data_IF_517222569653
#
_entry.id   IF_517222569653
#
_cell.length_a   1.000
_cell.length_b   1.000
_cell.length_c   1.000
_cell.angle_alpha   90.00
_cell.angle_beta   90.00
_cell.angle_gamma   90.00
#
_symmetry.space_group_name_H-M   'P 1'
#
loop_
_entity.id
_entity.type
_entity.pdbx_description
1 polymer ?
#
# COMPACT_ATOMS: atom_id res chain seq x y z
N UNK A 1 18.35 20.45 -3.05
CA UNK A 1 17.94 21.08 -1.08
C UNK A 1 18.19 19.82 -0.58
N UNK A 2 18.56 20.65 0.71
CA UNK A 2 19.46 19.80 1.87
C UNK A 2 18.12 19.74 2.75
N UNK A 3 17.80 18.30 3.77
CA UNK A 3 17.06 18.40 4.90
C UNK A 3 17.74 18.29 6.01
N UNK A 4 17.95 18.82 7.66
CA UNK A 4 18.58 17.84 8.24
C UNK A 4 17.31 16.92 8.91
N UNK A 5 17.29 15.90 9.11
CA UNK A 5 16.79 15.06 10.22
C UNK A 5 16.30 15.18 11.29
N UNK A 6 14.63 15.38 11.57
CA UNK A 6 14.22 15.83 12.90
C UNK A 6 13.70 14.65 13.78
N UNK A 7 13.95 14.18 14.81
CA UNK A 7 12.81 13.27 15.69
C UNK A 7 11.68 13.01 14.81
N UNK A 8 11.48 12.33 14.70
CA UNK A 8 9.68 11.86 14.65
C UNK A 8 10.05 12.49 12.67
N UNK A 9 10.63 12.78 11.80
CA UNK A 9 10.64 12.45 10.18
C UNK A 9 10.62 11.19 10.09
N UNK A 10 9.89 11.17 8.62
CA UNK A 10 10.04 9.78 8.08
C UNK A 10 10.21 10.17 6.55
N UNK A 11 10.66 9.74 5.31
CA UNK A 11 10.87 9.63 4.22
C UNK A 11 9.45 9.97 3.40
N UNK A 12 8.60 9.00 4.03
CA UNK A 12 7.07 9.43 3.42
C UNK A 12 5.99 10.91 3.98
N UNK A 13 6.57 11.31 4.81
CA UNK A 13 6.59 12.79 5.27
C UNK A 13 7.18 13.66 4.61
N UNK A 14 8.59 13.58 4.74
CA UNK A 14 9.46 14.58 3.96
C UNK A 14 9.30 14.45 1.93
N UNK A 15 8.69 13.40 1.82
CA UNK A 15 7.94 13.20 -0.19
C UNK A 15 7.14 13.90 -0.09
N UNK A 16 6.11 14.12 0.80
CA UNK A 16 5.02 14.69 0.99
C UNK A 16 5.31 16.41 0.62
N UNK A 17 6.07 16.42 2.05
CA UNK A 17 6.09 18.04 2.10
C UNK A 17 7.01 18.94 0.85
N UNK A 18 8.13 18.25 0.68
CA UNK A 18 9.10 18.58 -0.78
C UNK A 18 7.75 18.46 -2.12
N UNK A 19 6.79 17.85 -1.78
CA UNK A 19 6.43 17.54 -3.13
C UNK A 19 7.05 16.46 -4.05
N UNK A 20 7.39 15.46 -3.46
CA UNK A 20 8.77 14.39 -4.32
C UNK A 20 7.97 12.91 -3.66
N UNK A 21 8.57 11.55 -4.12
CA UNK A 21 8.37 10.66 -3.40
C UNK A 21 9.54 9.75 -3.02
N UNK A 22 9.45 9.13 -2.08
CA UNK A 22 10.47 8.24 -1.44
C UNK A 22 11.24 7.41 -2.53
N UNK A 23 11.30 7.26 -3.71
CA UNK A 23 11.92 6.50 -4.20
C UNK A 23 12.93 7.70 -5.08
N UNK A 24 12.28 8.88 -5.06
CA UNK A 24 13.20 9.99 -5.80
C UNK A 24 14.08 10.53 -4.51
N UNK A 25 13.65 10.78 -3.35
CA UNK A 25 14.38 10.61 -1.96
C UNK A 25 15.65 9.88 -1.74
N UNK A 26 15.22 8.60 -2.12
CA UNK A 26 16.19 6.82 -1.75
C UNK A 26 17.22 7.33 -3.26
N UNK A 27 16.75 7.41 -4.49
CA UNK A 27 17.61 7.76 -5.64
C UNK A 27 18.55 8.87 -5.40
N UNK A 28 18.36 10.31 -4.76
CA UNK A 28 18.88 11.13 -4.52
C UNK A 28 19.73 10.78 -2.92
N UNK A 29 19.78 10.02 -2.27
CA UNK A 29 20.47 9.65 -0.79
C UNK A 29 20.90 8.01 -1.24
N UNK A 30 21.95 7.19 -2.05
CA UNK A 30 22.46 6.35 -1.78
C UNK A 30 22.72 5.56 -0.46
N UNK A 31 22.96 6.53 0.41
CA UNK A 31 23.51 6.28 1.86
C UNK A 31 22.06 5.68 2.71
N UNK A 32 21.04 6.31 2.34
CA UNK A 32 19.94 5.49 2.42
C UNK A 32 19.37 3.79 2.09
N UNK A 33 19.91 3.16 2.98
CA UNK A 33 19.07 1.28 2.26
C UNK A 33 18.05 1.23 2.35
N UNK A 34 17.89 1.71 4.13
CA UNK A 34 16.69 1.26 4.04
C UNK A 34 15.37 3.25 3.99
N UNK A 35 14.45 2.60 3.52
CA UNK A 35 13.62 3.62 3.88
C UNK A 35 13.31 4.15 5.07
N UNK A 36 13.00 3.19 5.38
CA UNK A 36 12.20 3.15 7.49
C UNK A 36 12.98 3.40 8.47
N UNK A 37 14.27 3.56 7.94
CA UNK A 37 15.65 3.95 9.07
C UNK A 37 16.54 5.15 8.72
N UNK A 38 15.45 6.40 8.92
CA UNK A 38 16.35 7.81 8.89
C UNK A 38 17.10 8.03 10.30
N UNK A 39 17.82 8.64 10.64
CA UNK A 39 18.23 9.25 12.28
C UNK A 39 18.06 10.45 12.13
N UNK A 40 17.59 11.21 13.60
CA UNK A 40 17.33 12.50 13.48
C UNK A 40 18.58 12.74 13.11
N UNK A 41 19.33 13.65 13.00
CA UNK A 41 20.56 14.77 13.22
C UNK A 41 21.62 14.12 11.59
N UNK A 42 21.24 12.93 10.77
CA UNK A 42 21.63 13.15 9.28
C UNK A 42 20.77 14.43 8.29
N UNK A 43 21.68 14.63 7.37
CA UNK A 43 21.25 15.01 6.40
C UNK A 43 20.96 14.36 5.16
N UNK A 44 19.52 14.53 4.59
CA UNK A 44 18.96 14.42 3.21
C UNK A 44 18.29 14.97 2.08
N UNK A 45 19.31 14.50 1.30
CA UNK A 45 19.20 15.72 -0.23
C UNK A 45 17.95 15.46 -1.07
N UNK A 46 17.32 16.14 -0.88
CA UNK A 46 15.82 16.71 -1.58
C UNK A 46 16.46 17.24 -3.13
N UNK A 47 15.89 15.87 -3.63
CA UNK A 47 15.70 16.22 -5.43
C UNK A 47 14.98 17.29 -5.67
N UNK A 48 15.04 18.68 -6.42
CA UNK A 48 14.54 19.98 -6.53
C UNK A 48 13.52 19.16 -7.36
N UNK A 49 11.94 19.82 -7.08
CA UNK A 49 11.02 19.32 -8.39
C UNK A 49 11.50 18.94 -9.43
N UNK A 50 12.03 17.53 -9.85
CA UNK A 50 12.09 17.39 -11.48
C UNK A 50 10.62 17.31 -12.09
N UNK A 51 10.07 18.49 -12.83
CA UNK A 51 9.43 18.28 -13.46
C UNK A 51 9.32 17.12 -14.37
N UNK A 52 9.42 15.48 -14.14
CA UNK A 52 9.29 14.25 -14.90
C UNK A 52 8.00 13.62 -14.52
N UNK A 53 7.19 14.00 -14.39
CA UNK A 53 5.31 13.41 -15.02
C UNK A 53 5.34 13.91 -15.96
N UNK A 54 6.18 14.66 -16.85
CA UNK A 54 5.60 14.33 -18.69
C UNK A 54 5.22 13.49 -19.40
N UNK A 55 4.27 13.11 -19.31
CA UNK A 55 4.05 11.78 -20.65
C UNK A 55 5.06 12.14 -21.87
N UNK A 56 5.87 11.43 -22.16
CA UNK A 56 6.19 11.13 -23.28
C UNK A 56 5.27 11.53 -24.77
N UNK A 57 5.00 13.02 -24.79
CA UNK A 57 4.63 13.30 -25.81
C UNK A 57 5.58 13.39 -26.90
N UNK A 58 5.74 12.15 -28.12
CA UNK A 58 6.64 12.12 -29.38
C UNK A 58 5.67 11.43 -30.23
N UNK A 59 4.65 11.95 -30.82
CA UNK A 59 4.12 11.91 -31.92
C UNK A 59 4.82 12.00 -33.22
N UNK A 60 5.29 10.56 -33.71
CA UNK A 60 5.27 10.87 -35.17
C UNK A 60 4.11 10.76 -35.80
N UNK A 61 4.04 11.63 -36.90
CA UNK A 61 2.96 11.63 -37.51
C UNK A 61 2.98 10.67 -38.85
N UNK A 62 1.59 10.23 -38.63
CA UNK A 62 1.38 9.24 -40.47
C UNK A 62 2.32 8.33 -41.05
N UNK A 63 0.96 7.21 -41.05
CA UNK A 63 0.98 6.95 -42.22
C UNK A 63 -0.48 5.96 -42.37
N UNK A 64 -1.67 6.07 -42.87
CA UNK A 64 -2.52 5.01 -43.43
C UNK A 64 -2.15 3.82 -43.89
N UNK A 65 -2.65 2.62 -43.45
CA UNK A 65 -3.24 2.01 -44.49
C UNK A 65 -3.30 -0.07 -43.66
N UNK A 66 -4.38 -0.21 -44.07
CA UNK A 66 -5.14 -1.52 -43.11
C UNK A 66 -4.21 -2.94 -43.52
N UNK A 67 -5.00 -3.38 -42.55
CA UNK A 67 -4.68 -4.92 -42.81
C UNK A 67 -4.60 -6.08 -41.71
N UNK A 68 -5.80 -6.55 -41.24
CA UNK A 68 -6.00 -7.21 -39.96
C UNK A 68 -5.02 -8.81 -39.71
N UNK A 69 -4.64 -8.89 -39.02
CA UNK A 69 -4.42 -10.43 -38.62
C UNK A 69 -4.60 -10.45 -37.23
N UNK A 70 -5.64 -11.75 -37.15
CA UNK A 70 -6.11 -12.59 -35.50
C UNK A 70 -4.73 -13.40 -35.56
N UNK A 71 -4.18 -13.22 -34.52
CA UNK A 71 -2.92 -14.34 -33.66
C UNK A 71 -3.78 -14.67 -32.49
N UNK A 72 -4.61 -16.08 -32.34
CA UNK A 72 -4.40 -16.68 -31.30
C UNK A 72 -3.75 -17.69 -30.85
N UNK A 73 -3.09 -18.15 -29.74
CA UNK A 73 -2.31 -18.27 -29.27
C UNK A 73 -1.67 -19.82 -29.36
N UNK A 74 -1.21 -20.67 -29.19
CA UNK A 74 0.19 -21.49 -28.71
C UNK A 74 0.94 -22.08 -27.89
N UNK A 75 0.32 -21.96 -26.68
CA UNK A 75 0.54 -23.64 -26.30
C UNK A 75 1.61 -23.71 -25.15
N UNK A 76 1.75 -23.99 -23.72
CA UNK A 76 2.70 -24.80 -23.45
C UNK A 76 4.02 -25.04 -22.39
N UNK A 77 3.57 -24.75 -21.15
CA UNK A 77 5.07 -25.53 -20.27
C UNK A 77 5.91 -24.36 -19.37
N UNK A 78 5.25 -24.63 -18.36
CA UNK A 78 6.62 -24.97 -16.86
C UNK A 78 6.46 -23.98 -15.99
N UNK A 79 5.79 -24.14 -14.69
CA UNK A 79 6.75 -24.82 -13.18
C UNK A 79 6.75 -23.06 -12.99
N UNK A 80 6.09 -22.56 -11.81
CA UNK A 80 6.71 -22.12 -10.57
C UNK A 80 6.96 -20.48 -10.94
N UNK A 81 5.24 -19.79 -10.91
CA UNK A 81 5.31 -18.42 -11.50
C UNK A 81 4.52 -18.50 -9.84
N UNK A 82 5.13 -17.03 -8.90
CA UNK A 82 3.93 -16.50 -8.15
C UNK A 82 2.98 -15.59 -8.63
N UNK A 83 1.93 -16.07 -8.91
CA UNK A 83 1.08 -15.73 -9.48
C UNK A 83 0.70 -13.85 -9.08
N UNK A 84 1.08 -12.97 -10.13
CA UNK A 84 0.73 -11.98 -9.47
C UNK A 84 -0.74 -11.48 -8.68
N UNK A 85 -1.38 -11.06 -8.59
CA UNK A 85 -2.45 -10.59 -7.79
C UNK A 85 -3.37 -10.09 -8.83
N UNK A 86 -4.51 -10.96 -9.18
CA UNK A 86 -5.32 -11.14 -10.32
C UNK A 86 -6.17 -9.45 -9.80
N UNK A 87 -6.09 -8.42 -10.73
CA UNK A 87 -6.73 -7.33 -10.93
C UNK A 87 -5.99 -5.82 -10.76
N UNK A 88 -6.71 -5.09 -11.20
CA UNK A 88 -5.68 -3.81 -11.71
C UNK A 88 -5.65 -3.21 -10.28
N UNK A 89 -4.31 -2.85 -10.16
CA UNK A 89 -4.04 -2.25 -9.07
C UNK A 89 -4.68 -0.80 -8.86
N UNK A 90 -5.34 -0.63 -6.98
CA UNK A 90 -6.24 0.39 -6.73
C UNK A 90 -5.52 1.44 -7.30
N UNK A 91 -6.03 2.77 -7.76
CA UNK A 91 -5.87 4.11 -8.17
C UNK A 91 -6.19 4.91 -7.17
N UNK A 92 -4.91 6.27 -6.99
CA UNK A 92 -5.04 7.16 -6.46
C UNK A 92 -4.06 7.22 -5.04
N UNK A 93 -4.55 7.51 -4.10
CA UNK A 93 -3.62 7.99 -2.75
C UNK A 93 -3.91 6.56 -1.84
N UNK A 94 -4.57 5.84 -2.15
CA UNK A 94 -5.04 4.63 -1.09
C UNK A 94 -4.35 3.26 -2.24
N UNK A 95 -4.28 3.73 -3.45
CA UNK A 95 -3.50 2.78 -4.03
C UNK A 95 -1.88 2.70 -3.76
N UNK A 96 -1.40 4.04 -3.14
CA UNK A 96 0.27 4.20 -3.45
C UNK A 96 -0.11 3.94 -1.96
N UNK A 97 -0.74 4.02 -0.93
CA UNK A 97 -0.53 3.56 -0.11
C UNK A 97 -0.08 1.92 0.33
N UNK A 98 -1.39 1.17 -0.21
CA UNK A 98 -1.37 0.05 -0.38
C UNK A 98 -0.01 -0.48 -1.23
N UNK A 99 0.26 -0.05 -2.12
CA UNK A 99 1.42 -0.30 -2.71
C UNK A 99 2.74 -0.22 -1.86
N UNK A 100 2.74 0.89 -1.37
CA UNK A 100 4.28 0.93 -0.26
C UNK A 100 4.10 -0.16 0.94
N UNK A 101 2.71 -0.44 1.39
CA UNK A 101 2.90 -1.20 2.49
C UNK A 101 2.97 -2.82 1.90
N UNK A 102 2.55 -3.06 0.97
CA UNK A 102 3.14 -4.49 0.14
C UNK A 102 4.38 -4.56 0.13
N UNK A 103 4.99 -3.51 -0.27
CA UNK A 103 6.83 -3.48 -0.35
C UNK A 103 7.37 -3.60 1.03
N UNK A 104 6.65 -3.11 2.12
CA UNK A 104 7.63 -3.44 3.07
C UNK A 104 7.37 -4.85 3.64
N UNK A 105 6.31 -5.15 3.22
CA UNK A 105 5.74 -6.72 3.77
C UNK A 105 6.33 -7.48 3.51
N UNK A 106 6.49 -7.05 1.97
CA UNK A 106 7.59 -8.10 1.24
C UNK A 106 8.88 -7.87 1.66
N UNK A 107 9.57 -7.54 1.93
CA UNK A 107 10.84 -6.86 2.59
C UNK A 107 10.77 -7.97 3.91
N UNK A 108 9.47 -8.11 4.53
CA UNK A 108 9.46 -8.87 6.05
C UNK A 108 9.08 -10.08 5.85
N UNK A 109 9.24 -10.46 4.53
CA UNK A 109 9.11 -11.99 4.45
C UNK A 109 7.41 -12.51 4.15
N UNK A 110 6.98 -11.51 3.94
CA UNK A 110 5.07 -11.88 3.62
C UNK A 110 4.91 -11.90 2.32
N UNK A 111 4.66 -13.25 1.43
CA UNK A 111 4.19 -13.34 0.30
C UNK A 111 3.40 -12.71 -0.81
N UNK A 112 3.87 -12.48 -1.51
CA UNK A 112 2.80 -11.55 -2.57
C UNK A 112 1.57 -11.94 -2.80
N UNK A 113 1.23 -13.33 -2.79
CA UNK A 113 -0.03 -14.09 -2.73
C UNK A 113 -1.13 -14.14 -1.86
N UNK A 114 -0.60 -13.85 -0.41
CA UNK A 114 -1.55 -13.34 0.58
C UNK A 114 -1.95 -12.15 1.32
N UNK A 115 -1.53 -11.16 0.19
CA UNK A 115 -1.50 -9.55 0.15
C UNK A 115 -2.16 -8.80 -0.88
N UNK A 116 -3.55 -9.91 -1.81
CA UNK A 116 -4.05 -9.26 -2.93
C UNK A 116 -4.10 -7.71 -2.58
N UNK A 117 -3.82 -6.42 -3.47
CA UNK A 117 -4.06 -5.34 -3.43
C UNK A 117 -5.37 -4.72 -3.78
N UNK A 118 -5.85 -5.86 -5.14
CA UNK A 118 -7.92 -5.22 -4.69
C UNK A 118 -8.49 -5.86 -3.94
N UNK A 119 -7.78 -7.12 -3.02
CA UNK A 119 -8.85 -7.23 -1.78
C UNK A 119 -8.53 -6.33 -0.77
N UNK A 120 -7.01 -5.70 -0.55
CA UNK A 120 -7.12 -4.44 0.24
C UNK A 120 -7.18 -3.55 0.41
N UNK A 121 -8.07 -2.86 -0.98
CA UNK A 121 -8.43 -1.83 -1.51
C UNK A 121 -9.97 -2.03 -1.24
N UNK A 122 -10.61 -3.39 -1.30
CA UNK A 122 -12.16 -3.67 -0.93
C UNK A 122 -12.06 -3.31 0.58
N UNK A 123 -11.12 -4.55 1.21
CA UNK A 123 -11.22 -3.97 3.02
C UNK A 123 -11.41 -2.62 3.40
N UNK A 124 -10.10 -1.37 2.48
CA UNK A 124 -10.25 -0.73 3.20
C UNK A 124 -11.52 0.62 2.83
N UNK A 125 -12.33 0.29 1.65
CA UNK A 125 -13.32 0.76 0.96
C UNK A 125 -14.54 0.83 1.86
N UNK A 126 -14.62 -0.88 2.36
CA UNK A 126 -15.71 -1.42 3.45
C UNK A 126 -15.47 -0.43 4.28
N UNK A 127 -14.45 -1.00 5.62
CA UNK A 127 -14.06 -0.39 6.40
C UNK A 127 -14.14 1.38 7.11
N UNK A 128 -13.33 1.89 5.68
CA UNK A 128 -13.05 3.64 6.47
C UNK A 128 -13.38 4.54 5.29
N UNK A 129 -13.95 3.60 4.10
CA UNK A 129 -14.24 4.73 2.66
C UNK A 129 -13.01 5.17 2.08
N UNK A 130 -12.00 4.75 2.49
CA UNK A 130 -10.91 4.89 2.34
C UNK A 130 -10.13 6.07 2.96
N UNK A 131 -10.61 6.55 4.36
CA UNK A 131 -10.32 7.83 4.75
C UNK A 131 -9.69 7.06 5.91
N UNK A 132 -8.01 7.50 6.03
CA UNK A 132 -7.17 7.43 6.77
C UNK A 132 -7.03 7.63 8.57
N UNK A 133 -8.19 8.65 8.71
CA UNK A 133 -8.72 9.79 9.93
C UNK A 133 -10.27 9.14 10.30
N UNK A 134 -10.59 7.66 9.66
CA UNK A 134 -11.85 7.25 10.49
C UNK A 134 -11.80 6.70 11.76
N UNK A 135 -12.49 6.74 12.45
CA UNK A 135 -12.99 6.21 13.38
C UNK A 135 -14.15 5.87 14.04
N UNK A 136 -14.21 4.63 14.10
CA UNK A 136 -15.48 4.42 15.22
C UNK A 136 -15.71 4.47 16.71
N UNK A 137 -16.44 5.31 17.24
CA UNK A 137 -16.70 5.62 18.30
C UNK A 137 -17.98 5.16 19.32
N UNK A 138 -18.34 4.63 18.55
CA UNK A 138 -20.32 3.61 18.88
C UNK A 138 -20.43 2.60 18.77
N UNK A 139 -19.23 1.48 18.91
CA UNK A 139 -19.14 0.00 18.97
C UNK A 139 -18.67 -0.68 20.62
N UNK A 140 -19.04 -1.12 20.83
CA UNK A 140 -18.43 -2.05 21.67
C UNK A 140 -16.96 -1.91 22.14
N UNK A 141 -16.42 -1.68 21.15
CA UNK A 141 -14.66 -1.69 21.39
C UNK A 141 -14.98 -0.26 21.86
N UNK A 142 -15.19 0.53 21.16
CA UNK A 142 -15.48 2.01 21.52
C UNK A 142 -15.36 2.36 22.82
N UNK A 143 -16.50 1.43 23.16
CA UNK A 143 -17.43 1.96 24.54
C UNK A 143 -16.49 1.00 25.42
N UNK A 144 -15.36 0.30 25.51
CA UNK A 144 -14.37 -0.30 26.19
C UNK A 144 -12.98 0.67 26.14
N UNK A 145 -12.62 1.56 25.26
CA UNK A 145 -11.82 2.59 25.09
C UNK A 145 -11.01 1.94 24.21
N UNK A 146 -11.14 0.93 22.69
CA UNK A 146 -10.59 0.96 22.14
C UNK A 146 -11.34 0.89 21.23
N UNK A 147 -11.34 2.14 20.35
CA UNK A 147 -12.13 2.12 19.20
C UNK A 147 -11.43 1.58 17.41
N UNK A 148 -11.89 1.46 16.93
CA UNK A 148 -11.71 1.00 15.68
C UNK A 148 -11.08 2.34 15.01
N UNK A 149 -10.01 2.18 14.07
CA UNK A 149 -8.97 3.48 13.61
C UNK A 149 -8.16 3.20 12.35
N UNK A 150 -8.46 4.03 11.45
CA UNK A 150 -7.64 4.08 10.37
C UNK A 150 -8.28 3.10 9.22
N UNK A 151 -7.89 2.97 8.22
CA UNK A 151 -8.08 2.92 7.08
C UNK A 151 -8.42 0.99 7.07
N UNK A 152 -8.12 0.55 7.98
CA UNK A 152 -8.51 -0.96 8.00
C UNK A 152 -9.18 -1.52 9.12
N UNK A 153 -9.54 0.05 9.73
CA UNK A 153 -10.35 -0.04 11.46
C UNK A 153 -9.98 -0.84 12.10
N UNK A 154 -8.69 -0.79 12.20
CA UNK A 154 -8.43 -1.78 13.37
C UNK A 154 -8.02 -1.30 15.01
N UNK A 155 -8.29 -2.01 16.35
CA UNK A 155 -8.23 -1.50 17.29
C UNK A 155 -6.51 -1.45 18.07
N UNK A 156 -6.62 -0.53 18.96
CA UNK A 156 -5.30 -0.24 19.80
C UNK A 156 -4.15 -1.63 19.83
N UNK A 157 -5.30 -2.73 20.66
CA UNK A 157 -4.43 -3.92 21.20
C UNK A 157 -3.96 -4.78 19.74
N UNK A 158 -5.16 -4.97 18.53
CA UNK A 158 -4.51 -5.87 17.30
C UNK A 158 -3.58 -4.80 16.88
N UNK A 159 -3.81 -3.68 16.10
CA UNK A 159 -2.42 -2.54 15.81
C UNK A 159 -1.23 -3.25 16.61
N UNK A 160 -1.16 -2.91 17.99
CA UNK A 160 0.17 -2.98 18.92
C UNK A 160 0.45 -4.61 18.55
N UNK A 161 -0.11 -5.62 17.91
CA UNK A 161 0.16 -6.78 18.56
C UNK A 161 0.90 -7.30 17.34
N UNK A 162 0.52 -6.85 15.48
CA UNK A 162 0.75 -6.97 14.42
C UNK A 162 1.24 -5.87 13.62
N UNK A 163 2.21 -4.84 14.29
CA UNK A 163 2.72 -4.05 13.40
C UNK A 163 3.85 -4.15 13.07
N UNK A 164 4.85 -3.70 12.27
CA UNK A 164 6.41 -3.69 11.83
C UNK A 164 6.56 -3.03 13.02
N UNK A 165 8.20 -3.06 13.47
CA UNK A 165 9.39 -2.50 14.52
C UNK A 165 9.41 -0.89 13.45
N UNK A 166 9.48 -0.15 13.61
CA UNK A 166 9.39 1.39 12.94
C UNK A 166 7.78 1.80 12.55
N UNK A 167 6.91 0.93 12.47
CA UNK A 167 5.45 1.27 11.97
C UNK A 167 4.38 1.13 13.08
N UNK A 168 4.46 2.41 13.75
CA UNK A 168 4.43 2.33 15.24
C UNK A 168 2.95 3.26 15.59
N UNK A 169 2.61 4.22 14.53
CA UNK A 169 1.71 5.18 14.24
C UNK A 169 0.07 4.30 13.52
N UNK A 170 -0.42 3.84 14.89
CA UNK A 170 -1.93 3.45 14.11
C UNK A 170 -3.05 4.38 13.13
N UNK A 171 -2.59 5.97 13.17
CA UNK A 171 -3.39 6.64 11.94
C UNK A 171 -2.06 6.72 11.27
N UNK A 172 -1.71 6.35 10.51
CA UNK A 172 -0.13 6.04 9.54
C UNK A 172 -0.87 5.35 8.57
N UNK A 173 -1.32 5.95 7.17
CA UNK A 173 -2.46 5.21 6.41
C UNK A 173 -1.38 3.64 6.09
N UNK A 174 0.29 3.60 6.08
CA UNK A 174 0.68 2.40 5.34
C UNK A 174 0.81 1.68 6.82
N UNK A 175 1.31 2.16 8.21
CA UNK A 175 1.03 1.37 9.44
C UNK A 175 0.41 0.96 9.58
N UNK A 176 -1.12 1.37 9.31
CA UNK A 176 -2.58 0.90 9.44
C UNK A 176 -2.44 -0.25 8.58
N UNK A 177 -2.68 -0.13 7.54
CA UNK A 177 -2.38 -1.43 6.38
C UNK A 177 -1.45 -2.49 6.59
N UNK A 178 -0.33 -1.62 7.02
CA UNK A 178 0.72 -3.42 7.80
C UNK A 178 0.30 -3.60 8.64
N UNK A 179 -0.31 -3.60 9.64
CA UNK A 179 -0.63 -4.00 10.75
C UNK A 179 -2.36 -5.11 10.59
N UNK A 180 -3.07 -4.47 9.62
CA UNK A 180 -4.14 -4.91 8.95
C UNK A 180 -3.85 -6.35 8.01
N UNK A 181 -3.17 -5.38 7.70
CA UNK A 181 -3.18 -7.36 6.50
C UNK A 181 -2.09 -8.40 7.29
N UNK A 182 -1.30 -8.23 8.20
CA UNK A 182 -0.61 -8.96 9.03
C UNK A 182 -1.68 -9.81 9.89
N UNK A 183 -2.92 -9.14 10.51
CA UNK A 183 -3.87 -9.83 11.38
C UNK A 183 -4.53 -10.42 10.17
N UNK A 184 -5.14 -10.05 9.15
CA UNK A 184 -5.96 -10.79 7.84
C UNK A 184 -5.25 -11.92 7.70
N UNK A 185 -3.97 -11.82 7.21
CA UNK A 185 -2.81 -13.35 7.39
C UNK A 185 -2.85 -14.10 8.19
N UNK A 186 -2.68 -13.75 9.66
CA UNK A 186 -2.59 -14.92 10.78
C UNK A 186 -4.44 -15.42 11.12
N UNK A 187 -4.71 -14.92 10.83
CA UNK A 187 -6.59 -15.35 11.43
C UNK A 187 -7.02 -15.80 10.17
N UNK A 188 -6.97 -15.78 8.90
CA UNK A 188 -7.46 -16.34 7.72
C UNK A 188 -6.49 -16.81 6.70
N UNK A 189 -5.16 -16.69 6.97
CA UNK A 189 -4.20 -17.23 5.97
C UNK A 189 -3.66 -16.12 4.93
N UNK A 190 -4.99 -15.59 4.54
CA UNK A 190 -4.64 -14.08 2.92
C UNK A 190 -5.57 -13.21 3.50
N UNK A 191 -5.47 -12.33 2.94
CA UNK A 191 -6.47 -11.15 2.44
C UNK A 191 -7.25 -11.57 2.11
N UNK A 192 -7.23 -12.21 0.92
CA UNK A 192 -8.38 -12.49 -0.08
C UNK A 192 -9.54 -13.23 0.95
N UNK A 193 -8.97 -14.26 1.91
CA UNK A 193 -9.56 -15.39 2.64
C UNK A 193 -10.63 -14.79 3.69
N UNK A 194 -10.14 -13.25 3.86
CA UNK A 194 -11.43 -12.29 4.57
C UNK A 194 -12.70 -12.54 4.58
N UNK A 195 -13.78 -12.78 5.31
CA UNK A 195 -15.05 -13.67 5.32
C UNK A 195 -16.00 -12.47 4.33
N UNK A 196 -15.55 -10.65 4.51
CA UNK A 196 -16.20 -9.94 3.97
C UNK A 196 -15.80 -9.95 2.57
N UNK A 197 -14.63 -10.19 2.12
CA UNK A 197 -13.79 -10.32 0.87
C UNK A 197 -14.64 -11.75 0.14
N UNK A 198 -14.38 -12.77 0.58
CA UNK A 198 -15.14 -14.14 0.25
C UNK A 198 -16.75 -13.70 -0.35
N UNK A 199 -17.46 -12.83 1.10
CA UNK A 199 -19.26 -12.76 0.48
C UNK A 199 -19.20 -12.15 -0.81
N UNK A 200 -18.12 -11.19 -1.16
CA UNK A 200 -18.35 -10.52 -2.42
C UNK A 200 -18.71 -10.99 -3.29
N UNK A 201 -17.03 -11.67 -3.64
CA UNK A 201 -16.77 -12.48 -4.62
C UNK A 201 -18.21 -13.47 -4.83
N UNK A 202 -18.94 -13.57 -3.84
CA UNK A 202 -19.88 -14.79 -4.01
C UNK A 202 -21.18 -14.30 -4.54
N UNK A 203 -21.26 -12.62 -4.50
CA UNK A 203 -22.53 -12.33 -4.90
C UNK A 203 -23.34 -11.57 -3.66
N UNK A 204 -22.63 -11.81 -2.38
CA UNK A 204 -23.12 -11.50 -1.12
C UNK A 204 -23.03 -10.10 -0.93
N UNK A 205 -23.11 -9.61 0.83
CA UNK A 205 -23.16 -8.64 1.26
C UNK A 205 -21.83 -8.56 2.20
N UNK A 206 -20.79 -7.76 2.37
CA UNK A 206 -19.69 -7.77 2.81
C UNK A 206 -20.00 -7.92 4.27
N UNK A 207 -19.25 -8.56 4.98
CA UNK A 207 -19.39 -8.87 6.33
C UNK A 207 -17.62 -8.28 6.69
N UNK A 208 -17.92 -7.80 8.09
CA UNK A 208 -16.37 -7.63 8.62
C UNK A 208 -15.35 -8.38 8.66
N UNK A 209 -14.36 -7.83 9.44
CA UNK A 209 -13.15 -8.91 9.76
C UNK A 209 -12.59 -9.29 10.76
#
# INVERSE_FOLDING_TARGET
MVHNIAKGDTLSALAQKYGTTVSALQKANPKVTNPDLIFAGDTLNIPGKSDSFGPAGGSPKGMSGPGGDSFQPGGAGGTGGATAPSGPAPKGQVGDWIQQAQQILAQHGVPADKMNAADIATIIQRESGGNPNAQNNWDSNAAKGTPSIGLMQTIGPTFNSYKLPGHDNIRDPVDNIIAGVRYAIARYGSVSNVPGVKALRNGGAYVGY
#
